data_IF_024461540176
#
_entry.id   IF_024461540176
#
_cell.length_a   1.000
_cell.length_b   1.000
_cell.length_c   1.000
_cell.angle_alpha   90.00
_cell.angle_beta   90.00
_cell.angle_gamma   90.00
#
_symmetry.space_group_name_H-M   'P 1'
#
loop_
_entity.id
_entity.type
_entity.pdbx_description
1 polymer ?
#
# COMPACT_ATOMS: atom_id res chain seq x y z
N UNK A 1 11.16 -61.02 -57.50
CA UNK A 1 12.41 -60.08 -57.08
C UNK A 1 11.33 -58.92 -56.40
N UNK A 2 11.37 -59.14 -55.09
CA UNK A 2 10.72 -58.06 -53.89
C UNK A 2 11.78 -57.20 -54.04
N UNK A 3 11.75 -55.88 -54.02
CA UNK A 3 12.38 -54.60 -53.48
C UNK A 3 12.52 -54.12 -52.08
N UNK A 4 12.50 -54.47 -50.80
CA UNK A 4 12.33 -53.94 -49.52
C UNK A 4 12.74 -52.81 -49.12
N UNK A 5 11.44 -51.57 -49.08
CA UNK A 5 11.75 -50.54 -48.59
C UNK A 5 12.06 -50.26 -47.33
N UNK A 6 13.58 -49.58 -46.96
CA UNK A 6 13.51 -48.85 -45.76
C UNK A 6 13.11 -47.73 -44.70
N UNK A 7 12.60 -47.54 -43.60
CA UNK A 7 11.81 -46.77 -43.12
C UNK A 7 12.62 -45.74 -42.77
N UNK A 8 12.85 -44.83 -42.85
CA UNK A 8 13.31 -43.05 -42.50
C UNK A 8 12.85 -42.78 -40.92
N UNK A 9 13.59 -43.48 -39.91
CA UNK A 9 13.06 -42.70 -38.57
C UNK A 9 13.35 -41.40 -38.96
N UNK A 10 12.22 -40.31 -38.78
CA UNK A 10 12.25 -39.02 -38.06
C UNK A 10 12.01 -38.91 -37.18
N UNK A 11 13.58 -38.09 -36.48
CA UNK A 11 13.15 -37.80 -35.16
C UNK A 11 13.19 -36.67 -34.43
N UNK A 12 12.00 -36.62 -34.01
CA UNK A 12 11.24 -35.32 -34.30
C UNK A 12 11.62 -34.41 -32.50
N UNK A 13 12.57 -33.78 -32.93
CA UNK A 13 12.79 -32.79 -31.84
C UNK A 13 11.93 -31.57 -31.75
N UNK A 14 11.06 -31.84 -30.99
CA UNK A 14 10.34 -30.67 -29.98
C UNK A 14 11.29 -29.99 -29.39
N UNK A 15 11.95 -29.31 -29.65
CA UNK A 15 12.55 -28.07 -28.92
C UNK A 15 11.33 -27.18 -28.23
N UNK A 16 11.83 -27.49 -27.04
CA UNK A 16 10.91 -27.05 -26.06
C UNK A 16 11.51 -25.26 -26.15
N UNK A 17 10.27 -24.43 -26.79
CA UNK A 17 10.06 -23.07 -26.76
C UNK A 17 10.53 -22.35 -25.67
N UNK A 18 11.51 -22.03 -25.03
CA UNK A 18 11.69 -21.51 -23.91
C UNK A 18 10.70 -20.35 -23.84
N UNK A 19 9.59 -20.31 -23.38
CA UNK A 19 8.33 -18.59 -23.31
C UNK A 19 9.08 -17.44 -22.80
N UNK A 20 9.70 -16.63 -23.98
CA UNK A 20 10.38 -15.11 -24.19
C UNK A 20 9.91 -14.37 -22.30
N UNK A 21 10.10 -14.73 -21.51
CA UNK A 21 9.46 -14.05 -20.19
C UNK A 21 9.26 -12.75 -21.15
N UNK A 22 8.10 -11.51 -20.93
CA UNK A 22 8.22 -10.31 -21.11
C UNK A 22 8.33 -9.31 -20.74
N UNK A 23 8.49 -8.46 -21.00
CA UNK A 23 8.88 -7.17 -19.90
C UNK A 23 8.17 -6.92 -18.84
N UNK A 24 6.97 -6.84 -18.65
CA UNK A 24 6.06 -6.99 -17.68
C UNK A 24 6.53 -8.22 -16.90
N UNK A 25 6.49 -9.07 -16.94
CA UNK A 25 6.70 -10.46 -15.86
C UNK A 25 8.53 -10.15 -15.38
N UNK A 26 9.39 -9.51 -15.95
CA UNK A 26 10.80 -9.36 -15.36
C UNK A 26 10.57 -8.18 -14.18
N UNK A 27 9.68 -6.69 -14.70
CA UNK A 27 9.17 -5.62 -14.26
C UNK A 27 8.72 -6.60 -12.76
N UNK A 28 7.68 -7.40 -12.95
CA UNK A 28 7.03 -7.74 -11.63
C UNK A 28 8.11 -8.64 -10.72
N UNK A 29 8.98 -9.66 -11.67
CA UNK A 29 9.81 -10.78 -10.78
C UNK A 29 10.96 -9.38 -10.50
N UNK A 30 11.38 -8.48 -10.10
CA UNK A 30 11.83 -7.24 -9.17
C UNK A 30 11.12 -6.71 -8.54
N UNK A 31 9.87 -6.24 -8.54
CA UNK A 31 8.94 -5.83 -7.28
C UNK A 31 8.74 -6.90 -6.40
N UNK A 32 8.21 -8.25 -7.05
CA UNK A 32 8.01 -9.33 -5.56
C UNK A 32 9.27 -9.69 -5.23
N UNK A 33 10.55 -9.42 -5.61
CA UNK A 33 11.56 -9.48 -4.94
C UNK A 33 12.21 -8.69 -4.15
N UNK A 34 11.96 -7.15 -4.25
CA UNK A 34 11.95 -6.09 -3.36
C UNK A 34 10.82 -6.42 -2.33
N UNK A 35 9.96 -6.66 -2.37
CA UNK A 35 8.92 -6.55 -1.33
C UNK A 35 9.18 -8.02 -0.48
N UNK A 36 9.87 -9.29 -0.83
CA UNK A 36 9.94 -10.21 -0.55
C UNK A 36 11.46 -9.86 0.84
N UNK A 37 12.30 -9.09 0.49
CA UNK A 37 13.43 -8.96 1.26
C UNK A 37 13.05 -7.61 1.78
N UNK A 38 12.75 -6.87 1.99
CA UNK A 38 12.47 -5.77 2.56
C UNK A 38 11.55 -5.96 3.83
N UNK A 39 10.93 -7.36 3.56
CA UNK A 39 9.82 -8.28 5.19
C UNK A 39 11.14 -8.59 5.34
N UNK A 40 12.55 -9.48 5.10
CA UNK A 40 13.60 -10.24 5.63
C UNK A 40 14.75 -8.88 6.63
N UNK A 41 14.80 -7.68 5.77
CA UNK A 41 16.11 -6.75 5.76
C UNK A 41 15.45 -5.44 5.68
N UNK A 42 16.35 -4.58 6.30
CA UNK A 42 16.49 -2.90 5.78
C UNK A 42 16.80 -2.52 4.07
N UNK A 43 16.25 -1.60 3.93
CA UNK A 43 16.37 -1.11 2.63
C UNK A 43 17.85 -1.11 2.24
N UNK A 44 18.69 -0.40 3.62
CA UNK A 44 19.91 -0.24 3.33
C UNK A 44 20.96 -1.23 2.95
N UNK A 45 20.36 -2.37 3.61
CA UNK A 45 20.80 -3.35 2.97
C UNK A 45 21.03 -4.59 2.07
N UNK A 46 20.08 -3.94 1.20
CA UNK A 46 19.38 -4.42 -0.09
C UNK A 46 20.34 -4.13 -0.94
N UNK A 47 20.74 -4.84 -1.99
CA UNK A 47 22.17 -3.67 -2.96
C UNK A 47 20.67 -4.32 -4.40
N UNK A 48 21.17 -3.62 -5.54
CA UNK A 48 21.07 -4.07 -6.97
C UNK A 48 21.42 -5.55 -6.96
N UNK A 49 22.22 -5.79 -6.91
CA UNK A 49 22.78 -7.57 -7.32
C UNK A 49 22.05 -8.55 -6.77
N UNK A 50 21.15 -7.95 -5.49
CA UNK A 50 20.33 -8.98 -4.69
C UNK A 50 19.02 -8.75 -5.43
N UNK A 51 18.44 -7.62 -5.76
CA UNK A 51 17.37 -7.71 -6.86
C UNK A 51 17.64 -8.08 -7.70
N UNK A 52 18.09 -7.92 -8.45
CA UNK A 52 18.91 -8.67 -9.82
C UNK A 52 18.88 -9.74 -9.63
N UNK A 53 19.65 -10.79 -8.66
CA UNK A 53 19.57 -12.01 -8.60
C UNK A 53 18.29 -12.60 -8.12
N UNK A 54 17.74 -11.51 -7.15
CA UNK A 54 16.26 -12.72 -6.93
C UNK A 54 15.08 -12.86 -8.20
N UNK A 55 15.12 -11.41 -8.80
CA UNK A 55 14.54 -11.54 -10.08
C UNK A 55 14.93 -12.52 -11.43
N UNK A 56 15.88 -13.23 -11.41
CA UNK A 56 16.48 -14.04 -12.25
C UNK A 56 17.35 -13.55 -13.73
N UNK A 57 17.65 -11.96 -12.98
CA UNK A 57 18.35 -11.42 -14.38
C UNK A 57 19.78 -10.68 -13.73
N UNK A 58 20.17 -10.12 -15.11
CA UNK A 58 21.21 -9.31 -15.02
C UNK A 58 21.29 -8.28 -14.15
N UNK A 59 22.89 -7.41 -13.32
CA UNK A 59 22.22 -6.38 -13.48
C UNK A 59 21.93 -4.95 -14.22
N UNK A 60 22.91 -4.67 -15.26
CA UNK A 60 22.52 -4.54 -16.55
C UNK A 60 20.73 -4.27 -16.91
N UNK A 61 20.57 -5.72 -17.11
CA UNK A 61 18.73 -6.01 -17.25
C UNK A 61 17.91 -5.15 -16.29
N UNK A 62 18.43 -5.57 -15.12
CA UNK A 62 17.92 -4.48 -13.96
C UNK A 62 17.48 -2.49 -14.26
N UNK A 63 18.67 -2.10 -14.39
CA UNK A 63 18.62 -0.89 -14.71
C UNK A 63 17.97 -0.57 -16.09
N UNK A 64 17.83 -1.39 -16.90
CA UNK A 64 16.95 -0.97 -18.08
C UNK A 64 15.45 -1.17 -17.41
N UNK A 65 14.69 -1.61 -16.52
CA UNK A 65 13.61 -1.37 -15.81
C UNK A 65 13.74 -0.03 -14.79
N UNK A 66 14.28 -0.04 -13.48
CA UNK A 66 14.48 0.56 -12.57
C UNK A 66 16.20 1.26 -12.86
N UNK A 67 15.96 2.74 -12.26
CA UNK A 67 17.23 3.74 -12.37
C UNK A 67 18.04 3.19 -11.16
N UNK A 68 17.34 2.91 -10.09
CA UNK A 68 17.64 2.50 -8.43
C UNK A 68 17.12 1.99 -7.73
N UNK A 69 17.37 1.16 -6.53
CA UNK A 69 16.76 0.25 -5.78
C UNK A 69 15.84 1.36 -5.38
N UNK A 70 16.05 2.42 -4.98
CA UNK A 70 14.66 3.19 -4.29
C UNK A 70 13.79 3.31 -5.36
N UNK A 71 14.13 3.53 -6.74
CA UNK A 71 13.07 3.59 -7.86
C UNK A 71 11.75 2.19 -7.91
N UNK A 72 12.53 1.00 -7.40
CA UNK A 72 11.31 -0.18 -7.02
C UNK A 72 10.58 0.21 -6.11
N UNK A 73 11.27 0.56 -4.62
CA UNK A 73 10.54 0.76 -3.75
C UNK A 73 10.00 1.84 -3.83
N UNK A 74 9.89 3.12 -4.32
CA UNK A 74 8.74 4.19 -4.53
C UNK A 74 7.85 3.59 -5.21
N UNK A 75 7.71 2.53 -6.16
CA UNK A 75 6.57 2.12 -6.90
C UNK A 75 6.08 1.09 -6.33
N UNK A 76 6.65 0.46 -5.45
CA UNK A 76 6.05 -0.86 -4.67
C UNK A 76 5.36 -0.03 -3.06
N UNK A 77 5.75 1.16 -2.78
CA UNK A 77 4.99 2.05 -1.85
C UNK A 77 3.39 3.17 -3.09
N UNK A 78 3.62 3.33 -4.18
CA UNK A 78 2.40 3.54 -4.97
C UNK A 78 1.27 2.88 -5.40
N UNK A 79 1.81 1.68 -5.24
CA UNK A 79 0.87 0.32 -5.52
C UNK A 79 0.03 0.28 -4.31
N UNK A 80 0.57 -0.05 -2.87
CA UNK A 80 0.45 0.44 -1.83
C UNK A 80 -0.70 1.20 -1.72
N UNK A 81 -0.16 2.34 -1.63
CA UNK A 81 -0.64 3.84 -1.27
C UNK A 81 -2.38 3.50 -2.24
N UNK A 82 -2.17 3.00 -3.10
CA UNK A 82 -3.57 3.21 -4.55
C UNK A 82 -4.26 1.70 -3.94
N UNK A 83 -3.74 0.72 -3.70
CA UNK A 83 -4.70 -0.18 -2.73
C UNK A 83 -5.49 -0.01 -1.72
N UNK A 84 -4.73 1.16 -0.52
CA UNK A 84 -5.32 1.60 0.72
C UNK A 84 -6.38 2.42 0.50
N UNK A 85 -6.61 2.70 -0.71
CA UNK A 85 -7.62 4.19 -1.11
C UNK A 85 -8.40 3.48 -2.04
N UNK A 86 -8.27 2.32 -2.85
CA UNK A 86 -8.96 1.72 -3.86
C UNK A 86 -10.49 1.93 -3.45
N UNK A 87 -10.63 1.55 -2.37
CA UNK A 87 -11.88 0.95 -1.72
C UNK A 87 -13.21 1.92 -1.44
N UNK A 88 -13.22 3.51 -1.69
CA UNK A 88 -13.72 4.20 -1.83
C UNK A 88 -15.27 4.38 -1.87
N UNK A 89 -15.45 3.70 -2.81
CA UNK A 89 -16.81 3.11 -3.25
C UNK A 89 -17.46 2.24 -2.13
N UNK A 90 -16.52 1.47 -1.81
CA UNK A 90 -17.34 0.14 -0.28
C UNK A 90 -17.17 1.17 0.83
N UNK A 91 -16.71 1.83 0.97
CA UNK A 91 -16.68 3.41 2.61
C UNK A 91 -18.07 4.01 2.15
N UNK A 92 -18.46 4.56 0.73
CA UNK A 92 -19.75 5.25 0.63
C UNK A 92 -20.78 3.85 1.04
N UNK A 93 -20.95 2.96 0.35
CA UNK A 93 -21.88 2.12 0.25
C UNK A 93 -22.19 1.91 2.07
N UNK A 94 -21.03 1.73 2.77
CA UNK A 94 -21.04 1.25 4.32
C UNK A 94 -21.69 2.52 5.04
N UNK A 95 -21.87 3.52 4.74
CA UNK A 95 -21.88 4.97 4.96
C UNK A 95 -23.44 4.86 5.06
N UNK A 96 -23.81 4.77 3.25
CA UNK A 96 -24.86 5.34 2.99
C UNK A 96 -26.02 3.93 3.95
N UNK A 97 -25.56 2.88 3.63
CA UNK A 97 -26.36 1.46 4.60
C UNK A 97 -26.26 1.57 6.18
N UNK A 98 -25.24 1.36 6.32
CA UNK A 98 -25.22 1.36 7.95
C UNK A 98 -24.92 2.38 8.70
N UNK A 99 -24.67 3.81 8.08
CA UNK A 99 -24.23 4.85 8.89
C UNK A 99 -22.77 5.33 9.13
N UNK A 100 -22.28 6.53 10.13
CA UNK A 100 -21.04 6.87 10.15
C UNK A 100 -20.34 6.14 10.75
N UNK A 101 -20.57 5.16 11.93
CA UNK A 101 -19.52 4.07 12.37
C UNK A 101 -19.00 3.23 11.30
N UNK A 102 -20.17 2.81 10.18
CA UNK A 102 -19.79 1.41 9.20
C UNK A 102 -18.71 1.44 8.47
N UNK A 103 -19.07 3.29 7.62
CA UNK A 103 -18.34 3.78 6.70
C UNK A 103 -16.66 4.03 7.42
N UNK A 104 -16.45 4.52 8.55
CA UNK A 104 -15.46 4.50 9.23
C UNK A 104 -14.69 3.16 9.66
N UNK A 105 -15.70 2.66 10.30
CA UNK A 105 -14.89 0.99 10.69
C UNK A 105 -14.54 0.38 8.91
N UNK A 106 -15.04 0.58 7.95
CA UNK A 106 -14.68 -0.20 6.58
C UNK A 106 -13.24 0.63 6.18
N UNK A 107 -13.15 1.93 6.11
CA UNK A 107 -12.58 2.97 5.93
C UNK A 107 -11.16 2.25 6.53
N UNK A 108 -10.81 2.25 8.01
CA UNK A 108 -9.93 2.92 8.67
C UNK A 108 -9.35 1.19 8.86
N UNK A 109 -10.16 -0.09 8.84
CA UNK A 109 -10.06 -1.23 7.94
C UNK A 109 -9.26 -1.79 6.71
N UNK A 110 -9.70 -0.96 6.15
CA UNK A 110 -9.37 -1.53 4.55
C UNK A 110 -7.61 -0.82 4.43
N UNK A 111 -7.18 0.32 5.34
CA UNK A 111 -6.39 1.08 4.89
C UNK A 111 -5.09 0.46 5.74
N UNK A 112 -5.82 -0.34 7.42
CA UNK A 112 -5.10 -0.83 7.93
C UNK A 112 -4.32 -1.80 7.64
N UNK A 113 -5.47 -2.80 6.98
CA UNK A 113 -5.33 -4.27 6.70
C UNK A 113 -3.93 -3.89 5.33
N UNK A 114 -3.59 -3.03 4.42
CA UNK A 114 -3.47 -3.47 3.59
C UNK A 114 -1.87 -2.54 4.18
N UNK A 115 -1.68 -1.86 4.63
CA UNK A 115 0.14 -1.61 5.31
C UNK A 115 0.11 -2.55 5.77
N UNK A 116 -0.54 -3.38 7.11
CA UNK A 116 -0.33 -4.62 7.57
C UNK A 116 0.28 -5.61 6.69
N UNK A 117 -0.04 -5.70 5.49
CA UNK A 117 -0.16 -6.74 4.88
C UNK A 117 1.44 -6.28 4.09
N UNK A 118 2.08 -5.75 4.54
CA UNK A 118 3.51 -5.46 4.09
C UNK A 118 4.08 -4.37 4.82
N UNK A 119 4.81 -4.47 5.95
CA UNK A 119 5.34 -3.88 7.09
C UNK A 119 6.41 -3.53 6.39
N UNK A 120 7.37 -4.29 6.00
CA UNK A 120 8.24 -4.09 5.26
C UNK A 120 8.51 -3.06 4.49
N UNK A 121 8.18 -2.50 3.52
CA UNK A 121 7.54 -1.36 2.39
C UNK A 121 7.22 -0.42 3.27
N UNK A 122 6.05 -0.23 4.43
CA UNK A 122 5.84 0.64 5.04
C UNK A 122 7.03 1.32 5.43
N UNK A 123 7.79 0.35 6.20
CA UNK A 123 9.60 1.01 7.05
C UNK A 123 10.16 1.69 5.93
N UNK A 124 9.94 1.09 4.70
CA UNK A 124 11.26 1.39 3.64
C UNK A 124 10.82 2.72 3.16
N UNK A 125 9.65 2.59 3.15
CA UNK A 125 8.88 4.39 2.15
C UNK A 125 9.28 5.45 3.70
N UNK A 126 9.06 4.99 4.83
CA UNK A 126 9.21 6.14 6.04
C UNK A 126 10.91 5.74 6.54
N UNK A 127 11.36 5.26 5.77
CA UNK A 127 13.39 5.81 5.83
C UNK A 127 13.46 6.48 5.27
N UNK A 128 13.11 6.10 3.98
CA UNK A 128 13.33 7.06 2.40
C UNK A 128 12.92 8.76 2.59
N UNK A 129 11.65 8.84 3.37
CA UNK A 129 11.38 9.95 3.39
C UNK A 129 12.10 10.76 4.59
N UNK A 130 12.35 9.51 5.52
CA UNK A 130 12.78 10.67 7.27
C UNK A 130 14.52 11.05 6.62
N UNK A 131 14.98 9.98 5.23
CA UNK A 131 16.20 10.49 5.16
C UNK A 131 16.10 11.26 3.70
N UNK A 132 15.42 12.07 3.66
CA UNK A 132 15.10 13.22 2.93
C UNK A 132 15.18 12.80 1.52
N UNK A 133 14.44 11.37 0.82
CA UNK A 133 14.14 11.37 -0.74
C UNK A 133 13.22 11.89 -0.72
N UNK A 134 13.37 12.52 -1.77
CA UNK A 134 12.10 13.84 -2.47
C UNK A 134 11.05 13.33 -3.08
N UNK A 135 11.24 12.36 -3.54
CA UNK A 135 10.46 11.35 -4.35
C UNK A 135 8.76 11.38 -3.32
N UNK A 136 9.74 10.33 -2.36
CA UNK A 136 9.02 9.83 -1.26
C UNK A 136 8.32 10.86 -0.28
N UNK A 137 8.62 12.26 0.27
CA UNK A 137 8.17 13.36 0.49
C UNK A 137 7.33 13.71 0.00
N UNK A 138 7.26 13.82 -1.50
CA UNK A 138 6.25 14.59 -2.38
C UNK A 138 5.29 13.37 -2.13
N UNK A 139 5.67 11.96 -2.72
CA UNK A 139 4.26 11.32 -2.74
C UNK A 139 3.65 11.17 -1.18
N UNK A 140 4.29 11.26 0.04
CA UNK A 140 3.17 11.30 1.14
C UNK A 140 2.80 12.47 1.55
N UNK A 141 3.41 13.91 1.05
CA UNK A 141 2.23 14.96 1.45
C UNK A 141 1.12 15.27 0.33
N UNK A 142 1.16 14.54 -1.05
CA UNK A 142 0.32 14.08 -2.02
C UNK A 142 -0.56 13.47 -1.08
N UNK A 143 -0.54 12.09 -0.95
CA UNK A 143 -1.20 10.89 0.21
C UNK A 143 -1.89 11.67 1.20
N UNK A 144 -1.39 12.65 2.28
CA UNK A 144 -1.81 12.96 3.01
C UNK A 144 -3.07 14.07 3.43
N UNK A 145 -2.76 14.50 2.20
CA UNK A 145 -2.88 16.12 1.33
C UNK A 145 -4.69 15.30 0.85
N UNK A 146 -4.03 14.47 0.05
CA UNK A 146 -5.44 13.74 -0.17
C UNK A 146 -7.20 13.12 0.91
N UNK A 147 -6.18 12.78 1.47
CA UNK A 147 -6.91 12.06 2.47
C UNK A 147 -7.17 13.14 3.74
N UNK A 148 -6.70 14.31 3.60
CA UNK A 148 -7.16 15.43 4.84
C UNK A 148 -8.27 16.07 4.04
N UNK A 149 -8.19 16.37 2.40
CA UNK A 149 -9.19 16.84 1.79
C UNK A 149 -10.88 16.00 1.89
N UNK A 150 -10.12 14.83 1.63
CA UNK A 150 -11.63 13.57 1.95
C UNK A 150 -12.41 14.33 3.17
N UNK A 151 -11.37 13.94 4.46
CA UNK A 151 -12.01 13.94 5.46
C UNK A 151 -12.72 15.25 5.81
N UNK A 152 -11.87 15.95 5.40
CA UNK A 152 -12.81 17.80 5.66
C UNK A 152 -14.10 17.58 4.39
N UNK A 153 -14.35 17.65 3.45
CA UNK A 153 -15.60 17.00 2.92
C UNK A 153 -16.66 16.30 3.82
N UNK A 154 -15.76 15.49 4.03
CA UNK A 154 -17.02 14.27 4.85
C UNK A 154 -17.40 14.64 6.06
N UNK A 155 -16.74 15.79 6.70
CA UNK A 155 -17.29 16.69 8.32
C UNK A 155 -18.09 17.41 7.72
N UNK A 156 -17.58 18.63 6.92
CA UNK A 156 -18.33 19.51 6.05
C UNK A 156 -19.71 18.86 5.32
N UNK A 157 -20.45 17.89 5.11
CA UNK A 157 -21.33 16.77 4.82
C UNK A 157 -21.88 16.90 5.45
N UNK A 158 -21.39 16.21 6.50
CA UNK A 158 -22.21 15.53 8.17
C UNK A 158 -22.51 16.70 8.77
N UNK A 159 -22.11 18.28 9.11
CA UNK A 159 -22.54 19.13 9.44
C UNK A 159 -23.74 19.95 8.95
N UNK A 160 -23.88 19.69 7.09
CA UNK A 160 -24.61 20.78 6.38
C UNK A 160 -26.24 19.66 6.78
N UNK A 161 -26.03 18.36 6.47
CA UNK A 161 -26.81 17.82 6.95
C UNK A 161 -27.64 17.89 8.33
N UNK A 162 -26.79 18.23 9.37
CA UNK A 162 -27.53 18.02 11.19
C UNK A 162 -26.94 17.00 11.46
N UNK A 163 -26.02 15.96 11.38
CA UNK A 163 -25.89 14.96 11.50
C UNK A 163 -24.97 14.88 12.91
N UNK A 164 -23.40 16.34 12.39
CA UNK A 164 -22.71 16.20 13.44
C UNK A 164 -22.63 17.66 13.36
N UNK A 165 -22.59 17.79 15.19
CA UNK A 165 -22.42 19.64 15.78
C UNK A 165 -21.37 20.37 15.21
N UNK A 166 -21.74 22.12 14.80
CA UNK A 166 -20.37 22.64 15.13
C UNK A 166 -19.50 22.15 15.48
N UNK A 167 -18.04 22.81 15.41
CA UNK A 167 -16.91 22.80 16.29
C UNK A 167 -15.53 22.76 15.53
N UNK A 168 -14.71 22.90 15.54
CA UNK A 168 -13.53 23.59 15.21
C UNK A 168 -13.63 23.35 14.03
N UNK A 169 -13.02 24.19 12.76
CA UNK A 169 -12.64 24.51 11.36
C UNK A 169 -12.43 22.88 10.83
N UNK A 170 -13.19 22.57 10.17
CA UNK A 170 -13.42 21.00 9.51
C UNK A 170 -11.93 20.55 8.95
N UNK A 171 -11.07 21.73 8.02
CA UNK A 171 -9.93 21.22 7.92
C UNK A 171 -9.22 20.93 8.89
N UNK A 172 -9.34 21.67 9.79
CA UNK A 172 -8.49 21.32 11.24
C UNK A 172 -8.42 20.61 12.15
N UNK A 173 -9.37 19.82 11.87
CA UNK A 173 -9.94 18.61 12.55
C UNK A 173 -9.88 17.51 11.85
N UNK A 174 -9.55 17.97 10.71
CA UNK A 174 -9.37 16.85 9.29
C UNK A 174 -7.61 16.53 9.57
N UNK A 175 -6.83 17.12 9.59
CA UNK A 175 -5.45 17.46 9.72
C UNK A 175 -4.95 16.61 10.86
N UNK A 176 -5.94 16.95 12.08
CA UNK A 176 -5.37 16.21 13.33
C UNK A 176 -6.11 15.06 13.49
N UNK A 177 -7.12 14.12 12.74
CA UNK A 177 -7.19 13.14 12.45
C UNK A 177 -6.58 12.15 11.61
N UNK A 178 -6.22 12.72 10.53
CA UNK A 178 -5.23 11.93 9.61
C UNK A 178 -4.32 11.54 10.27
N UNK A 179 -3.11 12.68 10.72
CA UNK A 179 -1.82 12.47 11.37
C UNK A 179 -1.93 11.77 12.43
N UNK A 180 -3.04 11.92 13.22
CA UNK A 180 -2.91 10.61 14.78
C UNK A 180 -3.21 9.70 14.14
N UNK A 181 -4.36 9.25 13.44
CA UNK A 181 -3.99 7.69 12.64
C UNK A 181 -2.99 6.96 11.64
N UNK A 182 -2.50 8.37 11.40
CA UNK A 182 -1.09 7.83 10.49
C UNK A 182 -0.21 7.34 11.35
N UNK A 183 0.09 8.34 12.69
CA UNK A 183 1.41 7.84 13.23
C UNK A 183 1.20 6.74 14.50
N UNK A 184 -0.09 6.51 15.27
CA UNK A 184 -0.57 5.44 16.19
C UNK A 184 -0.75 4.16 15.04
N UNK A 185 -0.91 4.18 13.86
CA UNK A 185 -0.65 2.74 12.81
C UNK A 185 0.38 2.80 12.95
N UNK A 186 1.39 3.81 12.02
CA UNK A 186 2.74 3.57 11.90
C UNK A 186 3.63 2.89 13.29
N UNK A 187 3.33 3.16 14.20
CA UNK A 187 3.61 2.87 15.56
C UNK A 187 4.06 1.37 15.87
N UNK A 188 2.26 0.94 15.88
CA UNK A 188 1.79 -0.58 16.01
C UNK A 188 2.37 -1.45 14.77
N UNK A 189 2.65 -0.88 13.76
CA UNK A 189 2.81 -1.72 12.65
C UNK A 189 4.67 -1.56 12.80
N UNK A 190 5.36 -0.89 13.38
CA UNK A 190 7.03 -1.00 13.39
C UNK A 190 7.22 -1.74 14.41
N UNK A 191 6.39 -2.11 15.73
CA UNK A 191 6.57 -2.06 17.01
C UNK A 191 7.35 -1.13 17.70
N UNK A 192 6.87 -0.02 17.50
CA UNK A 192 7.29 1.32 18.46
C UNK A 192 6.94 1.08 19.92
N UNK A 193 7.30 1.87 20.73
CA UNK A 193 6.95 2.23 22.05
C UNK A 193 7.14 3.71 22.25
N UNK A 194 5.59 3.97 23.00
CA UNK A 194 4.84 3.45 22.84
C UNK A 194 3.56 3.41 21.89
N UNK A 195 3.21 2.19 21.68
CA UNK A 195 1.81 1.99 20.66
C UNK A 195 1.19 1.19 21.60
N UNK A 196 -0.04 1.18 20.41
CA UNK A 196 -1.43 -0.28 21.15
C UNK A 196 -1.02 -1.35 20.48
N UNK A 197 -1.91 -2.51 21.27
CA UNK A 197 -1.83 -3.57 20.50
C UNK A 197 -2.64 -3.67 19.59
N UNK A 198 -2.32 -4.39 18.42
CA UNK A 198 -2.78 -4.44 17.25
C UNK A 198 -4.42 -4.47 16.76
N UNK A 199 -4.72 -5.34 17.99
CA UNK A 199 -6.07 -5.62 17.98
C UNK A 199 -6.97 -5.00 18.46
N UNK A 200 -6.22 -3.32 19.27
CA UNK A 200 -7.04 -2.24 19.85
C UNK A 200 -6.45 -1.05 19.22
N UNK A 201 -5.80 -1.08 17.88
CA UNK A 201 -5.67 -0.29 17.38
C UNK A 201 -7.07 0.50 16.65
N UNK A 202 -8.02 -0.37 15.99
CA UNK A 202 -8.83 0.40 15.07
C UNK A 202 -10.21 0.50 16.25
N UNK A 203 -10.41 -0.25 16.74
CA UNK A 203 -11.29 0.27 18.14
C UNK A 203 -11.09 1.25 18.76
N UNK A 204 -10.02 1.76 19.25
CA UNK A 204 -9.50 2.92 20.08
C UNK A 204 -9.45 3.99 18.64
N UNK A 205 -9.12 3.86 17.36
CA UNK A 205 -9.03 4.97 16.59
C UNK A 205 -10.61 5.72 16.35
N UNK A 206 -11.65 4.41 15.64
CA UNK A 206 -13.03 4.92 15.21
C UNK A 206 -13.70 5.58 16.59
N UNK A 207 -13.66 5.11 17.62
CA UNK A 207 -13.76 5.67 19.26
C UNK A 207 -13.70 7.13 19.38
N UNK A 208 -12.44 7.65 18.34
CA UNK A 208 -11.84 8.56 19.04
C UNK A 208 -12.11 9.91 17.56
N UNK A 209 -12.27 8.81 16.77
CA UNK A 209 -13.10 9.75 15.36
C UNK A 209 -14.40 9.62 15.32
N UNK A 210 -15.27 9.06 15.84
CA UNK A 210 -16.91 9.36 16.41
C UNK A 210 -16.86 10.82 17.44
N UNK A 211 -15.98 10.22 17.98
CA UNK A 211 -16.42 11.44 19.21
C UNK A 211 -15.97 12.97 18.68
N UNK A 212 -14.59 12.90 18.23
CA UNK A 212 -14.62 14.13 17.42
C UNK A 212 -15.21 14.95 16.45
N UNK A 213 -15.57 13.98 15.91
CA UNK A 213 -16.68 14.16 14.63
C UNK A 213 -18.03 14.97 15.44
N UNK A 214 -18.42 13.57 15.58
CA UNK A 214 -20.39 13.46 16.12
C UNK A 214 -20.61 14.06 17.44
N UNK A 215 -19.52 14.22 18.09
CA UNK A 215 -19.50 14.20 19.92
C UNK A 215 -20.31 12.69 20.49
N UNK A 216 -20.19 11.70 19.96
CA UNK A 216 -20.95 10.46 20.50
C UNK A 216 -19.72 9.57 19.78
N UNK A 217 -19.57 8.36 20.43
CA UNK A 217 -18.92 7.12 19.82
C UNK A 217 -20.45 6.42 19.01
N UNK A 218 -21.14 6.35 19.26
CA UNK A 218 -22.57 6.04 18.63
C UNK A 218 -23.65 6.96 17.63
N UNK A 219 -23.29 7.62 16.88
CA UNK A 219 -23.91 8.47 16.34
C UNK A 219 -25.04 7.99 16.04
N UNK A 220 -25.87 8.90 15.73
CA UNK A 220 -27.46 8.83 15.25
C UNK A 220 -27.64 8.92 13.44
#
# INVERSE_FOLDING_TARGET
>A
MEAAAKPHSGANGRGRRATRVSGDDRERSILETAERLLEEKPLSEISVDDLAKGAGISRPTFYFYFPSKDAVVMTIVERLVEEATGSRNEVIAALAESGPRAGLEKALENLYAAFRSRPGVVRAGADMRANNHQEARDLWTQVMGGWVDDVTAMIEFERERGAAPAGQPARELAIVLVQMNERVQYATLLDETPSLEGDRVLDVLIDVWLRAIYGSAEPS
#
